data_IF_120981784290
#
_entry.id   IF_120981784290
#
_cell.length_a   1.000
_cell.length_b   1.000
_cell.length_c   1.000
_cell.angle_alpha   90.00
_cell.angle_beta   90.00
_cell.angle_gamma   90.00
#
_symmetry.space_group_name_H-M   'P 1'
#
loop_
_entity.id
_entity.type
_entity.pdbx_description
1 polymer ?
#
# COMPACT_ATOMS: atom_id res chain seq x y z
N UNK A 1 -28.41 -24.32 -2.01
CA UNK A 1 -28.08 -24.28 -3.44
C UNK A 1 -28.22 -22.78 -4.12
N UNK A 2 -29.48 -22.09 -3.82
CA UNK A 2 -29.69 -20.60 -4.63
C UNK A 2 -28.14 -19.76 -3.92
N UNK A 3 -27.43 -19.81 -3.12
CA UNK A 3 -26.31 -18.98 -2.28
C UNK A 3 -24.96 -19.51 -3.21
N UNK A 4 -24.70 -20.44 -2.97
CA UNK A 4 -23.62 -21.28 -3.65
C UNK A 4 -23.10 -20.87 -5.46
N UNK A 5 -24.58 -20.90 -6.09
CA UNK A 5 -24.59 -20.68 -7.15
C UNK A 5 -24.47 -18.91 -7.74
N UNK A 6 -24.78 -18.33 -6.59
CA UNK A 6 -24.73 -17.11 -6.78
C UNK A 6 -23.28 -16.45 -6.44
N UNK A 7 -22.44 -17.28 -5.76
CA UNK A 7 -21.03 -16.83 -5.00
C UNK A 7 -20.60 -17.45 -6.30
N UNK A 8 -20.73 -18.72 -7.08
CA UNK A 8 -19.57 -19.12 -8.14
C UNK A 8 -20.00 -18.15 -9.31
N UNK A 9 -20.82 -17.26 -9.45
CA UNK A 9 -21.45 -16.58 -10.66
C UNK A 9 -20.56 -15.16 -10.87
N UNK A 10 -20.31 -14.66 -9.42
CA UNK A 10 -19.69 -13.00 -9.17
C UNK A 10 -18.32 -14.03 -9.48
N UNK A 11 -17.49 -15.15 -8.73
CA UNK A 11 -15.87 -15.39 -8.48
C UNK A 11 -15.96 -15.83 -10.46
N UNK A 12 -16.15 -16.04 -11.23
CA UNK A 12 -16.32 -16.36 -12.07
C UNK A 12 -16.87 -15.17 -13.46
N UNK A 13 -17.57 -14.14 -12.89
CA UNK A 13 -17.38 -12.74 -13.84
C UNK A 13 -16.65 -12.05 -13.28
N UNK A 14 -16.12 -12.01 -11.63
CA UNK A 14 -14.87 -11.35 -11.35
C UNK A 14 -13.32 -12.16 -12.39
N UNK A 15 -13.06 -13.11 -12.14
CA UNK A 15 -12.01 -13.96 -12.96
C UNK A 15 -12.14 -13.54 -14.42
N UNK A 16 -13.09 -13.67 -15.22
CA UNK A 16 -13.35 -13.89 -16.76
C UNK A 16 -13.14 -12.09 -16.72
N UNK A 17 -14.05 -11.25 -16.14
CA UNK A 17 -13.28 -10.19 -16.46
C UNK A 17 -11.66 -9.13 -16.46
N UNK A 18 -11.29 -9.56 -14.91
CA UNK A 18 -9.88 -9.57 -14.73
C UNK A 18 -8.91 -9.92 -15.99
N UNK A 19 -9.21 -11.28 -16.68
CA UNK A 19 -8.57 -11.72 -17.76
C UNK A 19 -8.77 -10.67 -18.48
N UNK A 20 -10.08 -10.51 -19.39
CA UNK A 20 -11.01 -9.67 -20.36
C UNK A 20 -10.12 -8.38 -20.63
N UNK A 21 -10.30 -7.48 -18.95
CA UNK A 21 -9.75 -6.32 -18.80
C UNK A 21 -8.08 -6.65 -19.34
N UNK A 22 -7.51 -7.48 -19.49
CA UNK A 22 -6.44 -7.13 -19.51
C UNK A 22 -5.67 -7.30 -18.01
N UNK A 23 -6.31 -7.75 -17.10
CA UNK A 23 -5.81 -7.48 -15.76
C UNK A 23 -4.44 -7.89 -15.24
N UNK A 24 -3.69 -8.77 -15.81
CA UNK A 24 -2.65 -9.33 -15.38
C UNK A 24 -1.29 -8.47 -15.64
N UNK A 25 -1.61 -7.56 -17.23
CA UNK A 25 -1.05 -6.47 -17.78
C UNK A 25 -0.88 -5.27 -17.09
N UNK A 26 -2.43 -4.76 -16.48
CA UNK A 26 -2.65 -4.01 -14.85
C UNK A 26 -1.84 -4.12 -13.88
N UNK A 27 -1.44 -5.07 -13.50
CA UNK A 27 -1.26 -5.51 -12.41
C UNK A 27 0.26 -5.31 -12.62
N UNK A 28 1.03 -5.82 -13.92
CA UNK A 28 2.19 -5.51 -14.16
C UNK A 28 2.15 -4.02 -13.75
N UNK A 29 1.88 -3.27 -15.01
CA UNK A 29 1.71 -1.73 -14.76
C UNK A 29 1.69 -0.93 -13.45
N UNK A 30 1.06 -1.48 -12.51
CA UNK A 30 0.89 -1.03 -11.41
C UNK A 30 1.88 -1.45 -10.26
N UNK A 31 2.31 -2.53 -10.66
CA UNK A 31 3.88 -2.96 -9.84
C UNK A 31 4.94 -2.33 -10.28
N UNK A 32 5.27 -1.60 -11.48
CA UNK A 32 6.17 -1.20 -12.08
C UNK A 32 6.01 0.27 -11.75
N UNK A 33 4.65 0.98 -11.84
CA UNK A 33 4.66 2.21 -11.11
C UNK A 33 4.78 2.46 -9.87
N UNK A 34 4.41 1.71 -8.68
CA UNK A 34 4.44 1.71 -7.94
C UNK A 34 6.37 1.61 -7.02
N UNK A 35 6.73 0.36 -7.94
CA UNK A 35 8.76 0.55 -7.39
C UNK A 35 9.17 1.78 -7.77
N UNK A 36 8.84 2.71 -9.24
CA UNK A 36 9.71 3.74 -9.57
C UNK A 36 8.95 4.57 -8.57
N UNK A 37 7.96 4.79 -7.95
CA UNK A 37 6.99 5.72 -7.26
C UNK A 37 8.04 5.97 -6.02
N UNK A 38 8.47 4.67 -4.99
CA UNK A 38 9.11 4.54 -4.00
C UNK A 38 9.81 5.81 -3.68
N UNK A 39 10.69 5.78 -4.45
CA UNK A 39 11.96 6.60 -4.06
C UNK A 39 11.82 7.60 -3.92
N UNK A 40 10.81 8.59 -5.15
CA UNK A 40 10.19 9.68 -4.53
C UNK A 40 9.39 9.78 -3.56
N UNK A 41 8.78 8.86 -3.04
CA UNK A 41 7.30 9.16 -2.03
C UNK A 41 8.50 8.81 -0.51
N UNK A 42 9.72 8.20 -0.78
CA UNK A 42 9.88 8.25 0.38
C UNK A 42 11.54 9.72 0.03
N UNK A 43 11.29 10.05 -0.28
CA UNK A 43 12.39 11.46 -0.26
C UNK A 43 10.98 12.37 -0.41
N UNK A 44 10.26 12.84 -0.54
CA UNK A 44 9.17 13.79 -0.14
C UNK A 44 8.48 13.06 1.63
N UNK A 45 7.98 12.16 2.10
CA UNK A 45 7.90 11.62 3.02
C UNK A 45 9.02 12.12 4.34
N UNK A 46 9.82 11.61 3.92
CA UNK A 46 11.64 12.18 5.06
C UNK A 46 11.10 13.39 5.09
N UNK A 47 11.69 14.18 3.66
CA UNK A 47 11.55 15.83 3.86
C UNK A 47 10.58 16.64 4.53
N UNK A 48 9.15 15.89 4.52
CA UNK A 48 7.84 16.22 5.27
C UNK A 48 7.87 16.04 6.69
N UNK A 49 8.83 14.50 7.34
CA UNK A 49 8.85 14.64 8.32
C UNK A 49 10.25 15.26 8.81
N UNK A 50 11.14 15.88 8.07
CA UNK A 50 11.81 16.50 8.84
C UNK A 50 11.43 18.08 8.89
N UNK A 51 10.58 18.22 8.14
CA UNK A 51 10.25 19.58 8.24
C UNK A 51 9.20 19.67 9.73
N UNK A 52 8.55 18.38 10.19
CA UNK A 52 7.88 18.50 11.45
C UNK A 52 8.39 18.38 12.60
N UNK A 53 10.04 18.64 12.74
CA UNK A 53 11.32 17.92 13.61
C UNK A 53 11.57 16.66 13.64
N UNK A 54 11.31 15.66 12.77
CA UNK A 54 11.93 14.37 13.22
C UNK A 54 12.76 14.12 12.81
N UNK A 55 14.56 15.26 12.44
CA UNK A 55 15.70 15.19 12.49
C UNK A 55 16.27 13.78 13.69
N UNK A 56 15.78 14.33 14.61
CA UNK A 56 16.46 13.40 15.54
C UNK A 56 16.07 11.99 16.07
N UNK A 57 14.84 11.64 14.98
CA UNK A 57 14.46 10.41 15.02
C UNK A 57 14.59 9.38 14.07
N UNK A 58 15.25 10.16 12.44
CA UNK A 58 15.26 9.70 11.51
C UNK A 58 16.09 8.71 11.62
N UNK A 59 16.87 8.88 12.11
CA UNK A 59 18.68 7.88 11.76
C UNK A 59 17.79 6.53 12.86
N UNK A 60 17.70 6.65 13.47
CA UNK A 60 16.41 5.51 14.21
C UNK A 60 15.78 5.01 13.72
N UNK A 61 14.87 5.81 13.27
CA UNK A 61 13.53 5.32 12.24
C UNK A 61 14.74 4.14 11.14
N UNK A 62 15.24 5.00 10.34
CA UNK A 62 15.64 3.98 9.64
C UNK A 62 16.31 2.64 9.69
N UNK A 63 17.31 2.83 10.81
CA UNK A 63 17.97 1.42 11.63
C UNK A 63 16.69 0.22 11.86
N UNK A 64 15.56 0.51 12.12
CA UNK A 64 14.43 0.34 12.99
C UNK A 64 13.44 -0.22 11.84
N UNK A 65 13.38 0.44 10.76
CA UNK A 65 12.33 -0.34 9.46
C UNK A 65 12.86 -1.48 8.70
N UNK A 66 14.49 -0.94 8.73
CA UNK A 66 15.71 -2.33 7.59
C UNK A 66 15.70 -3.29 8.44
N UNK A 67 15.79 -2.80 9.32
CA UNK A 67 16.72 -4.15 10.48
C UNK A 67 15.52 -5.41 10.30
N UNK A 68 13.74 -5.06 9.92
CA UNK A 68 13.20 -6.08 9.32
C UNK A 68 12.91 -6.54 8.23
N UNK A 69 14.10 -6.01 7.51
CA UNK A 69 14.14 -5.97 5.99
C UNK A 69 15.22 -7.44 5.66
N UNK A 70 14.85 -8.10 4.46
CA UNK A 70 16.44 -8.56 3.93
C UNK A 70 17.54 -7.66 4.05
N UNK A 71 18.86 -7.91 4.25
CA UNK A 71 19.59 -6.79 4.62
C UNK A 71 19.95 -6.23 2.81
N UNK A 72 19.72 -7.52 2.31
CA UNK A 72 19.98 -6.74 0.44
C UNK A 72 19.32 -5.93 -0.02
N UNK A 73 17.62 -5.82 1.02
CA UNK A 73 17.14 -4.55 0.14
C UNK A 73 17.30 -3.24 1.13
N UNK A 74 17.42 -3.63 2.53
CA UNK A 74 17.10 -2.79 3.28
C UNK A 74 18.71 -1.98 3.22
N UNK A 75 19.78 -2.63 3.06
CA UNK A 75 20.95 -1.57 3.10
C UNK A 75 21.23 -0.47 1.93
N UNK A 76 20.91 -0.98 1.28
CA UNK A 76 21.08 0.64 -0.40
C UNK A 76 19.84 1.60 -0.02
N UNK A 77 18.71 1.18 0.36
CA UNK A 77 17.61 1.76 1.14
C UNK A 77 17.66 3.13 1.88
N UNK A 78 18.23 1.92 2.77
CA UNK A 78 18.77 2.84 4.50
C UNK A 78 20.14 4.19 4.52
N UNK A 79 20.92 3.35 2.96
CA UNK A 79 21.93 4.62 3.22
C UNK A 79 21.27 6.07 2.20
N UNK A 80 20.62 5.59 1.17
CA UNK A 80 19.77 6.55 0.65
C UNK A 80 19.15 7.43 1.49
N UNK A 81 17.88 6.99 2.16
CA UNK A 81 17.20 7.40 3.24
C UNK A 81 18.13 8.36 4.04
N UNK A 82 19.09 7.69 4.73
CA UNK A 82 20.13 8.76 5.64
C UNK A 82 21.02 10.03 4.65
N UNK A 83 21.27 9.82 4.06
CA UNK A 83 22.03 10.61 2.92
C UNK A 83 20.99 11.72 2.79
N UNK A 84 19.58 11.48 2.15
CA UNK A 84 18.66 12.59 1.45
C UNK A 84 18.54 13.02 2.92
N UNK A 85 18.23 13.17 4.23
CA UNK A 85 17.86 13.24 5.78
C UNK A 85 19.07 13.97 6.44
N UNK A 86 20.49 13.80 6.19
CA UNK A 86 21.51 14.13 6.38
C UNK A 86 22.13 15.47 5.86
N UNK A 87 21.82 15.29 4.40
CA UNK A 87 22.45 16.21 3.32
C UNK A 87 21.30 17.81 3.42
N UNK A 88 21.51 18.66 4.04
CA UNK A 88 21.14 20.27 4.01
C UNK A 88 21.50 20.62 2.57
N UNK A 89 20.43 20.54 1.78
CA UNK A 89 20.44 21.40 0.42
C UNK A 89 19.30 22.26 0.45
N UNK A 90 19.37 23.55 1.37
CA UNK A 90 18.02 24.08 1.19
C UNK A 90 17.55 24.97 -0.06
N UNK A 91 18.29 25.02 -1.04
CA UNK A 91 18.01 25.39 -2.65
C UNK A 91 17.09 24.44 -3.30
N UNK A 92 17.79 23.09 -3.10
CA UNK A 92 17.66 22.23 -4.49
C UNK A 92 16.32 21.20 -3.42
N UNK A 93 15.83 21.68 -2.05
CA UNK A 93 15.04 21.18 -1.23
C UNK A 93 13.72 21.19 -1.93
N UNK A 94 13.30 22.44 -2.34
CA UNK A 94 12.11 23.18 -2.68
C UNK A 94 11.69 22.55 -3.92
N UNK A 95 12.74 22.45 -5.18
CA UNK A 95 12.04 21.60 -6.54
C UNK A 95 12.35 20.62 -6.57
N UNK A 96 13.21 19.72 -5.57
CA UNK A 96 13.44 18.74 -5.25
C UNK A 96 11.96 17.63 -4.55
N UNK A 97 11.43 18.37 -3.81
CA UNK A 97 10.26 17.93 -3.07
C UNK A 97 9.17 18.02 -4.08
N UNK A 98 9.02 19.23 -4.86
CA UNK A 98 7.74 19.34 -5.70
C UNK A 98 8.18 17.91 -7.04
N UNK A 99 9.39 17.99 -6.93
CA UNK A 99 9.45 16.92 -8.18
C UNK A 99 9.16 15.63 -7.92
N UNK A 100 9.72 15.45 -6.39
CA UNK A 100 9.14 13.75 -5.70
C UNK A 100 7.83 13.53 -5.41
N UNK A 101 7.02 14.65 -5.18
CA UNK A 101 5.72 14.68 -4.98
C UNK A 101 5.13 14.07 -6.23
N UNK A 102 5.67 14.64 -7.27
CA UNK A 102 4.63 14.59 -8.73
C UNK A 102 5.26 12.94 -9.34
N UNK A 103 6.65 12.97 -9.21
CA UNK A 103 6.45 11.43 -9.44
C UNK A 103 5.94 10.14 -8.53
N UNK A 104 6.03 10.54 -7.03
CA UNK A 104 5.12 9.96 -6.44
C UNK A 104 3.86 9.71 -6.62
N UNK A 105 3.20 10.71 -7.18
CA UNK A 105 1.43 10.86 -7.62
C UNK A 105 1.36 9.97 -8.77
N UNK A 106 2.63 9.37 -9.21
CA UNK A 106 2.86 8.59 -10.66
C UNK A 106 1.81 7.25 -10.31
N UNK A 107 2.26 6.63 -8.97
CA UNK A 107 1.80 5.59 -8.11
C UNK A 107 0.36 5.45 -8.11
N UNK A 108 -0.25 6.76 -7.94
CA UNK A 108 -1.42 6.96 -7.48
C UNK A 108 -2.33 7.27 -8.52
N UNK A 109 -2.00 7.63 -10.14
CA UNK A 109 -2.41 7.59 -10.82
C UNK A 109 -2.70 6.37 -11.99
N UNK A 110 -1.38 5.11 -11.66
CA UNK A 110 -1.92 3.71 -11.75
C UNK A 110 -2.39 2.90 -11.36
N UNK A 111 -2.74 3.37 -9.77
CA UNK A 111 -4.20 3.04 -8.95
C UNK A 111 -5.44 3.30 -9.19
N UNK A 112 -5.40 4.42 -10.18
CA UNK A 112 -6.61 5.06 -10.53
C UNK A 112 -7.07 4.35 -11.92
N UNK A 113 -6.24 4.04 -12.94
CA UNK A 113 -6.29 3.39 -13.82
C UNK A 113 -6.78 1.55 -13.77
N UNK A 114 -5.89 1.55 -12.75
CA UNK A 114 -6.04 0.03 -12.58
C UNK A 114 -7.68 -0.16 -11.76
N UNK A 115 -8.18 1.03 -11.31
CA UNK A 115 -9.27 0.92 -10.63
C UNK A 115 -10.42 0.91 -11.39
N UNK A 116 -9.93 2.24 -12.29
CA UNK A 116 -11.25 2.66 -13.53
C UNK A 116 -12.01 1.41 -14.12
N UNK A 117 -10.70 0.64 -14.38
CA UNK A 117 -10.84 -0.70 -15.55
C UNK A 117 -11.77 -1.36 -14.42
N UNK A 118 -11.11 -1.84 -13.47
CA UNK A 118 -11.39 -2.68 -12.41
C UNK A 118 -12.97 -2.44 -12.14
N UNK A 119 -13.74 -1.18 -11.91
CA UNK A 119 -14.59 -0.56 -11.48
C UNK A 119 -15.73 -0.68 -13.31
N UNK A 120 -14.72 -0.70 -14.04
CA UNK A 120 -15.60 -0.24 -15.79
C UNK A 120 -16.43 0.86 -16.24
N UNK A 121 -15.45 1.80 -15.77
CA UNK A 121 -15.78 3.30 -15.51
C UNK A 121 -14.87 3.62 -16.45
N UNK A 122 -15.13 5.02 -17.56
CA UNK A 122 -14.51 5.60 -18.04
C UNK A 122 -14.16 6.77 -17.25
N UNK A 123 -12.83 7.45 -17.39
CA UNK A 123 -11.97 8.80 -16.68
C UNK A 123 -12.74 9.80 -17.41
N UNK A 124 -13.62 10.86 -16.72
CA UNK A 124 -14.49 12.15 -17.33
C UNK A 124 -14.00 12.88 -16.40
N UNK A 125 -13.12 13.52 -15.44
CA UNK A 125 -12.62 14.53 -15.00
C UNK A 125 -11.19 14.96 -15.49
N UNK A 126 -10.67 16.29 -15.50
CA UNK A 126 -9.69 17.02 -16.35
C UNK A 126 -8.57 16.66 -15.70
N UNK A 127 -7.45 16.73 -16.09
CA UNK A 127 -6.53 16.11 -16.07
C UNK A 127 -5.40 17.08 -14.91
N UNK A 128 -6.03 18.18 -14.79
CA UNK A 128 -5.70 19.35 -13.60
C UNK A 128 -6.21 18.41 -12.40
N UNK A 129 -7.58 18.33 -12.50
CA UNK A 129 -8.28 18.02 -11.17
C UNK A 129 -7.90 16.42 -10.20
N UNK A 130 -7.51 15.94 -11.58
CA UNK A 130 -7.13 13.93 -11.17
C UNK A 130 -5.17 13.90 -10.73
N UNK A 131 -4.70 14.76 -11.25
CA UNK A 131 -3.13 15.48 -10.93
C UNK A 131 -3.64 16.13 -9.56
N UNK A 132 -3.94 16.92 -8.80
CA UNK A 132 -4.54 17.89 -7.72
C UNK A 132 -5.05 16.58 -6.85
N UNK A 133 -5.94 15.93 -7.06
CA UNK A 133 -6.39 14.94 -6.42
C UNK A 133 -5.31 13.71 -5.87
N UNK A 134 -4.54 13.24 -6.84
CA UNK A 134 -3.29 12.55 -6.75
C UNK A 134 -2.31 12.86 -5.51
N UNK A 135 -1.87 14.51 -5.61
CA UNK A 135 -1.00 14.73 -4.76
C UNK A 135 -1.63 14.94 -3.57
N UNK A 136 -2.70 15.01 -3.47
CA UNK A 136 -3.89 14.96 -1.94
C UNK A 136 -3.38 13.42 -1.76
N UNK A 137 -3.54 12.60 -2.17
CA UNK A 137 -3.27 11.15 -1.75
C UNK A 137 -1.80 10.99 -1.40
N UNK A 138 -0.92 11.68 -2.02
CA UNK A 138 0.24 11.34 -1.86
C UNK A 138 0.84 11.98 -0.31
N UNK A 139 -0.22 12.93 0.03
CA UNK A 139 0.12 14.21 1.43
C UNK A 139 -0.50 13.01 2.16
N UNK A 140 -1.94 12.06 2.28
CA UNK A 140 -2.58 11.30 2.77
C UNK A 140 -2.01 9.82 3.00
N UNK A 141 -1.14 9.96 1.76
CA UNK A 141 -0.49 8.25 2.15
C UNK A 141 1.14 8.31 2.86
N UNK A 142 1.49 9.55 2.52
CA UNK A 142 2.84 9.96 3.95
C UNK A 142 2.17 10.06 4.90
N UNK A 143 1.00 10.86 5.30
CA UNK A 143 0.63 10.42 7.03
C UNK A 143 0.67 9.55 7.00
N UNK A 144 -0.21 8.81 6.30
CA UNK A 144 -0.29 6.98 7.06
C UNK A 144 0.91 6.54 7.32
N UNK A 145 1.95 6.84 6.34
CA UNK A 145 2.69 6.15 6.68
C UNK A 145 3.72 6.67 7.87
N UNK A 146 3.63 7.49 7.87
CA UNK A 146 4.60 8.13 8.95
C UNK A 146 3.98 7.95 10.60
N UNK A 147 2.70 7.57 10.39
CA UNK A 147 1.93 6.91 11.46
C UNK A 147 1.61 5.19 11.75
N UNK A 148 1.91 5.06 10.71
CA UNK A 148 1.93 3.35 10.79
C UNK A 148 3.64 3.36 11.40
N UNK A 149 4.91 3.67 10.64
CA UNK A 149 5.84 3.72 11.27
C UNK A 149 6.11 4.15 12.83
N UNK A 150 5.46 5.16 13.49
CA UNK A 150 5.64 5.43 14.53
C UNK A 150 5.04 4.05 15.45
N UNK A 151 3.96 3.83 14.85
CA UNK A 151 2.94 2.98 16.23
C UNK A 151 3.77 1.50 15.90
N UNK A 152 4.30 0.96 14.64
CA UNK A 152 4.75 -0.17 14.31
C UNK A 152 6.64 -0.18 15.12
N UNK A 153 7.10 0.51 14.82
CA UNK A 153 8.85 1.05 15.26
C UNK A 153 9.23 1.60 16.30
N UNK A 154 8.73 2.78 16.73
CA UNK A 154 8.88 3.81 18.07
C UNK A 154 8.10 3.11 18.90
N UNK A 155 6.64 2.86 18.74
CA UNK A 155 5.86 2.11 20.40
C UNK A 155 6.45 1.45 20.83
N UNK A 156 7.14 0.10 20.12
CA UNK A 156 7.76 -1.13 21.05
C UNK A 156 9.03 -0.62 21.52
N UNK A 157 10.05 0.28 20.89
CA UNK A 157 11.21 1.08 22.00
C UNK A 157 10.66 1.23 23.38
N UNK A 158 9.59 2.81 22.57
CA UNK A 158 9.06 3.28 23.98
C UNK A 158 8.40 1.93 24.93
N UNK A 159 8.02 1.02 24.63
CA UNK A 159 7.19 0.15 25.32
C UNK A 159 8.48 -0.24 26.35
N UNK A 160 9.42 -1.07 25.54
CA UNK A 160 10.44 -1.52 26.44
C UNK A 160 11.36 -0.88 27.27
N UNK A 161 11.64 0.57 26.77
CA UNK A 161 12.04 1.72 27.58
C UNK A 161 11.48 1.58 28.99
N UNK A 162 10.11 1.85 29.10
CA UNK A 162 9.03 2.10 29.88
C UNK A 162 9.04 1.26 30.80
N UNK A 163 9.02 -0.27 29.95
CA UNK A 163 8.81 -1.65 30.77
C UNK A 163 10.09 -1.88 31.63
N UNK A 164 10.93 -1.55 31.07
CA UNK A 164 12.78 -1.50 31.81
C UNK A 164 12.79 -0.76 32.86
N UNK A 165 12.35 0.32 33.21
CA UNK A 165 12.43 1.75 34.18
C UNK A 165 10.90 1.76 35.17
N UNK A 166 9.87 1.44 34.44
CA UNK A 166 8.54 1.41 35.36
C UNK A 166 7.96 -0.22 35.14
N UNK A 167 8.14 -0.35 36.90
CA UNK A 167 7.09 -1.36 36.95
C UNK A 167 5.52 -1.55 37.02
N UNK A 168 5.18 -0.59 36.79
CA UNK A 168 3.85 0.03 37.01
C UNK A 168 2.98 -0.27 35.63
N UNK A 169 3.83 -0.09 34.92
CA UNK A 169 3.77 -0.23 33.18
C UNK A 169 3.15 -1.57 32.69
N UNK A 170 4.00 -2.79 33.21
CA UNK A 170 4.14 -3.81 32.61
C UNK A 170 2.75 -4.66 32.87
N UNK A 171 1.40 -4.18 33.62
CA UNK A 171 0.33 -4.96 33.16
C UNK A 171 -0.60 -4.02 32.04
N UNK A 172 -0.23 -3.42 31.55
CA UNK A 172 -0.58 -2.65 29.90
C UNK A 172 0.11 -2.64 28.82
N UNK A 173 1.21 -3.65 28.99
CA UNK A 173 2.16 -3.82 28.07
C UNK A 173 1.02 -4.09 26.58
N UNK A 174 0.13 -5.19 27.25
CA UNK A 174 -0.50 -6.25 26.07
C UNK A 174 -1.48 -5.09 26.00
N UNK A 175 -2.33 -4.43 26.66
CA UNK A 175 -3.09 -3.63 26.14
C UNK A 175 -2.77 -2.47 24.87
N UNK A 176 -1.58 -1.90 25.29
CA UNK A 176 -1.01 -0.93 24.26
C UNK A 176 -0.28 -1.92 23.36
N UNK A 177 -0.02 -3.00 23.18
CA UNK A 177 0.25 -3.75 21.60
C UNK A 177 -0.82 -4.10 21.24
N UNK A 178 -1.77 -4.57 21.68
CA UNK A 178 -3.37 -3.95 20.90
C UNK A 178 -3.60 -2.62 20.46
N UNK A 179 -3.87 -1.66 21.04
CA UNK A 179 -4.17 -0.75 20.46
C UNK A 179 -3.61 -0.21 19.45
N UNK A 180 -2.12 -0.47 19.68
CA UNK A 180 -1.25 -0.06 18.54
C UNK A 180 -1.35 -0.78 17.50
N UNK A 181 -1.68 -2.12 16.64
CA UNK A 181 -1.80 -3.29 15.61
C UNK A 181 -3.61 -2.27 15.84
N UNK A 182 -4.31 -2.42 16.61
CA UNK A 182 -5.79 -2.13 15.78
C UNK A 182 -5.49 -0.21 15.18
N UNK A 183 -4.76 0.40 15.45
CA UNK A 183 -4.70 1.62 14.79
C UNK A 183 -3.99 1.68 13.94
N UNK A 184 -2.69 0.66 13.39
CA UNK A 184 -2.25 0.67 12.01
C UNK A 184 -3.05 -0.33 11.32
N UNK A 185 -3.73 -1.37 11.64
CA UNK A 185 -4.40 -1.90 10.68
C UNK A 185 -6.06 -0.90 10.59
N UNK A 186 -6.69 0.00 11.08
CA UNK A 186 -7.27 0.69 11.06
C UNK A 186 -7.10 1.89 9.91
N UNK A 187 -5.66 2.82 9.68
CA UNK A 187 -5.15 3.26 8.95
C UNK A 187 -5.02 2.79 7.80
N UNK A 188 -4.73 1.01 7.43
CA UNK A 188 -4.62 0.85 6.54
C UNK A 188 -5.91 0.43 5.64
N UNK A 189 -7.24 0.28 6.21
CA UNK A 189 -8.23 -0.11 5.92
C UNK A 189 -9.13 1.46 5.16
N UNK A 190 -8.99 2.57 6.03
CA UNK A 190 -9.36 3.77 5.69
C UNK A 190 -8.53 4.08 4.70
N UNK A 191 -7.39 3.90 4.61
CA UNK A 191 -6.71 3.87 3.28
C UNK A 191 -6.87 3.36 2.12
N UNK A 192 -7.26 2.07 1.57
CA UNK A 192 -8.36 1.33 1.33
C UNK A 192 -9.86 1.59 1.10
N UNK A 193 -10.29 2.68 1.79
CA UNK A 193 -11.28 2.87 1.80
C UNK A 193 -11.73 3.77 0.93
N UNK A 194 -10.72 5.04 1.84
CA UNK A 194 -10.47 5.54 0.61
C UNK A 194 -10.20 5.76 -0.77
N UNK A 195 -8.85 4.80 -1.10
CA UNK A 195 -8.48 4.60 -2.30
C UNK A 195 -9.77 4.59 -3.36
N UNK A 196 -10.71 3.01 -2.60
CA UNK A 196 -12.03 2.59 -3.53
C UNK A 196 -13.12 3.79 -4.19
N UNK A 197 -13.02 4.32 -2.98
CA UNK A 197 -14.19 5.69 -2.97
C UNK A 197 -14.07 6.73 -3.72
N UNK A 198 -12.15 7.36 -3.62
CA UNK A 198 -12.21 8.55 -4.04
C UNK A 198 -11.54 8.33 -5.41
N UNK A 199 -10.72 7.31 -5.71
CA UNK A 199 -10.26 7.40 -6.98
C UNK A 199 -10.62 7.48 -8.09
N UNK A 200 -11.48 5.88 -8.23
CA UNK A 200 -12.00 6.01 -9.58
C UNK A 200 -13.19 7.05 -9.75
N UNK A 201 -13.25 6.90 -10.58
CA UNK A 201 -14.48 7.76 -11.57
C UNK A 201 -15.92 7.18 -11.09
N UNK A 202 -16.77 8.37 -10.71
CA UNK A 202 -18.35 7.99 -10.29
C UNK A 202 -18.44 7.84 -8.63
N UNK A 203 -19.65 7.56 -8.24
CA UNK A 203 -19.88 7.42 -6.72
C UNK A 203 -19.71 5.95 -6.43
N UNK A 204 -19.63 5.51 -5.07
CA UNK A 204 -20.05 4.27 -4.67
C UNK A 204 -20.44 4.10 -3.59
N UNK A 205 -21.56 3.75 -2.94
CA UNK A 205 -21.50 3.10 -1.55
C UNK A 205 -20.63 2.58 -0.56
N UNK A 206 -20.35 2.45 -0.07
CA UNK A 206 -19.68 1.70 1.24
C UNK A 206 -19.50 0.48 1.60
N UNK A 207 -20.79 0.15 1.30
CA UNK A 207 -21.10 -0.78 1.57
C UNK A 207 -21.03 -1.61 -0.35
N UNK A 208 -20.68 -1.53 -0.84
CA UNK A 208 -20.48 -1.96 -2.13
C UNK A 208 -18.57 -2.15 -2.08
N UNK A 209 -18.07 -1.79 -1.34
CA UNK A 209 -16.37 -1.77 -1.83
C UNK A 209 -16.12 -2.84 -0.83
N UNK A 210 -16.72 -2.80 0.69
CA UNK A 210 -15.95 -3.68 1.77
C UNK A 210 -15.90 -5.24 1.18
N UNK A 211 -16.91 -5.65 0.53
CA UNK A 211 -16.05 -7.18 0.10
C UNK A 211 -14.92 -7.17 -0.29
N UNK A 212 -14.45 -6.15 -1.04
CA UNK A 212 -13.05 -6.42 -2.20
C UNK A 212 -12.25 -5.40 -1.15
N UNK A 213 -12.60 -5.08 -0.38
CA UNK A 213 -11.45 -4.38 0.46
C UNK A 213 -11.01 -5.46 1.45
N UNK A 214 -12.06 -6.54 1.77
CA UNK A 214 -11.64 -7.64 2.72
C UNK A 214 -10.52 -8.94 1.88
N UNK A 215 -11.51 -8.55 0.72
CA UNK A 215 -10.76 -10.08 -0.03
C UNK A 215 -9.27 -9.51 -0.16
N UNK A 216 -8.62 -8.37 -0.25
CA UNK A 216 -7.45 -7.28 -0.92
C UNK A 216 -6.94 -7.54 0.93
N UNK A 217 -7.10 -7.40 1.94
CA UNK A 217 -6.70 -7.75 3.15
C UNK A 217 -6.28 -9.02 3.22
N UNK A 218 -7.59 -9.85 3.11
CA UNK A 218 -6.59 -11.53 3.33
C UNK A 218 -5.96 -11.97 2.35
N UNK A 219 -5.89 -11.57 1.20
CA UNK A 219 -5.51 -12.07 0.03
C UNK A 219 -3.59 -11.49 0.59
N UNK A 220 -3.63 -10.18 0.85
CA UNK A 220 -2.31 -9.52 0.49
C UNK A 220 -1.68 -10.34 2.08
N UNK A 221 -2.42 -10.90 3.34
CA UNK A 221 -1.65 -11.63 4.11
C UNK A 221 -1.35 -13.30 3.68
N UNK A 222 -2.45 -13.53 3.09
CA UNK A 222 -2.00 -14.99 2.78
C UNK A 222 -0.80 -14.91 1.70
N UNK A 223 -0.91 -14.12 0.65
CA UNK A 223 -0.25 -13.81 -0.33
C UNK A 223 1.46 -13.41 -0.05
N UNK A 224 1.42 -12.66 1.14
CA UNK A 224 2.77 -12.17 1.51
C UNK A 224 3.57 -13.68 2.57
N UNK A 225 2.57 -14.21 2.92
CA UNK A 225 3.06 -15.76 4.02
C UNK A 225 3.41 -16.52 2.94
N UNK A 226 2.53 -16.83 1.93
CA UNK A 226 3.32 -17.85 0.94
C UNK A 226 4.48 -17.46 0.42
N UNK A 227 4.73 -16.06 -0.27
CA UNK A 227 5.39 -15.65 -0.70
C UNK A 227 6.75 -15.23 0.58
N UNK A 228 6.75 -14.92 1.43
CA UNK A 228 7.51 -15.24 2.45
C UNK A 228 8.36 -16.73 2.19
N UNK A 229 7.43 -17.85 2.44
CA UNK A 229 7.90 -18.92 2.48
C UNK A 229 8.42 -19.78 1.24
N UNK A 230 8.13 -19.06 -0.15
CA UNK A 230 8.85 -19.54 -1.10
C UNK A 230 9.93 -19.18 -0.96
N UNK A 231 10.47 -17.57 -0.55
CA UNK A 231 11.54 -16.65 -0.60
C UNK A 231 12.21 -17.60 0.48
N UNK A 232 12.37 -18.34 1.19
CA UNK A 232 13.03 -19.21 2.42
C UNK A 232 13.51 -20.39 2.07
N UNK A 233 12.88 -21.49 1.04
CA UNK A 233 13.23 -22.18 0.12
C UNK A 233 14.32 -21.78 -0.90
N UNK A 234 14.19 -20.46 -1.57
CA UNK A 234 15.28 -19.96 -2.66
C UNK A 234 16.15 -19.29 -2.24
N UNK A 235 16.87 -19.33 -0.79
CA UNK A 235 17.59 -18.54 -0.28
C UNK A 235 19.10 -18.93 -1.32
N UNK A 236 19.03 -19.99 -1.60
CA UNK A 236 20.62 -20.15 -2.65
C UNK A 236 20.98 -19.51 -4.02
N UNK A 237 19.67 -19.42 -4.74
CA UNK A 237 19.14 -18.26 -5.76
C UNK A 237 19.45 -16.66 -5.39
N UNK A 238 19.30 -16.31 -4.09
CA UNK A 238 19.57 -15.09 -4.09
C UNK A 238 21.02 -14.49 -3.58
N UNK A 239 21.54 -15.43 -2.83
CA UNK A 239 23.14 -15.24 -3.32
C UNK A 239 23.92 -15.50 -4.50
N UNK A 240 23.14 -15.66 -5.53
CA UNK A 240 24.37 -15.85 -7.02
C UNK A 240 23.94 -15.20 -7.57
N UNK A 241 22.63 -14.27 -7.31
CA UNK A 241 22.66 -13.09 -8.40
C UNK A 241 22.10 -12.02 -7.36
N UNK A 242 22.91 -11.61 -6.55
CA UNK A 242 22.59 -10.82 -4.77
C UNK A 242 21.65 -9.48 -5.17
N UNK A 243 22.71 -8.18 -6.00
CA UNK A 243 22.07 -7.35 -6.73
C UNK A 243 20.15 -7.17 -7.34
N UNK A 244 20.37 -8.06 -8.46
CA UNK A 244 19.36 -8.29 -9.47
C UNK A 244 18.16 -9.19 -8.63
N UNK A 245 18.40 -10.08 -8.13
CA UNK A 245 17.76 -10.79 -7.38
C UNK A 245 16.41 -10.03 -5.99
N UNK A 246 17.38 -9.00 -5.16
CA UNK A 246 16.09 -8.20 -4.73
C UNK A 246 15.66 -7.04 -5.65
N UNK A 247 15.77 -6.71 -6.69
CA UNK A 247 14.61 -5.81 -7.55
C UNK A 247 13.92 -7.17 -7.97
N UNK A 248 14.16 -7.90 -8.44
CA UNK A 248 13.35 -9.48 -9.08
C UNK A 248 12.35 -9.46 -7.65
N UNK A 249 12.88 -9.55 -6.68
CA UNK A 249 11.95 -10.09 -5.38
C UNK A 249 11.05 -9.15 -5.08
N UNK A 250 11.07 -7.81 -5.37
CA UNK A 250 10.45 -6.75 -5.24
C UNK A 250 9.57 -6.74 -6.11
N UNK A 251 9.71 -6.49 -7.30
CA UNK A 251 8.70 -6.29 -8.76
C UNK A 251 7.97 -7.58 -8.39
N UNK A 252 8.46 -8.84 -8.48
CA UNK A 252 7.05 -10.13 -8.41
C UNK A 252 6.18 -9.82 -7.53
N UNK A 253 6.80 -9.55 -6.08
CA UNK A 253 6.23 -8.75 -4.80
C UNK A 253 5.22 -7.99 -4.76
N UNK A 254 5.16 -6.76 -5.41
CA UNK A 254 4.44 -5.54 -5.71
C UNK A 254 3.23 -6.48 -7.01
N UNK A 255 3.95 -7.19 -8.00
CA UNK A 255 2.90 -7.78 -8.98
C UNK A 255 1.90 -8.19 -8.54
N UNK A 256 1.94 -9.59 -7.14
CA UNK A 256 1.05 -10.25 -6.45
C UNK A 256 0.17 -9.10 -5.49
N UNK A 257 0.68 -8.10 -5.25
CA UNK A 257 -0.04 -7.34 -4.30
C UNK A 257 -1.34 -6.76 -5.26
N UNK A 258 -0.49 -6.54 -6.34
CA UNK A 258 -1.36 -5.69 -7.82
C UNK A 258 -2.50 -6.29 -7.68
N UNK A 259 -2.45 -7.96 -8.26
CA UNK A 259 -3.17 -9.16 -8.68
C UNK A 259 -4.08 -8.62 -7.78
N UNK A 260 -3.91 -9.28 -6.46
CA UNK A 260 -4.99 -8.95 -5.33
C UNK A 260 -5.86 -7.58 -5.30
N UNK A 261 -5.04 -6.64 -5.08
CA UNK A 261 -5.90 -5.22 -5.36
C UNK A 261 -7.07 -4.93 -6.54
N UNK A 262 -6.14 -5.34 -7.59
CA UNK A 262 -7.22 -5.21 -8.79
C UNK A 262 -8.34 -6.44 -8.61
N UNK A 263 -8.28 -7.69 -8.70
CA UNK A 263 -9.19 -8.84 -8.17
C UNK A 263 -10.00 -8.44 -6.89
N UNK A 264 -9.59 -7.43 -6.22
CA UNK A 264 -11.06 -7.35 -4.85
C UNK A 264 -11.46 -5.89 -5.71
N UNK A 265 -11.12 -5.06 -6.32
CA UNK A 265 -12.24 -4.04 -7.20
C UNK A 265 -12.74 -4.66 -8.19
N UNK A 266 -12.58 -5.63 -9.05
CA UNK A 266 -13.05 -6.15 -10.06
C UNK A 266 -14.60 -7.10 -8.96
N UNK A 267 -14.32 -7.74 -8.16
CA UNK A 267 -15.04 -8.92 -7.24
C UNK A 267 -16.14 -7.55 -6.84
N UNK A 268 -16.15 -6.77 -5.72
CA UNK A 268 -16.98 -5.90 -5.91
C UNK A 268 -17.91 -4.84 -7.22
N UNK A 269 -17.27 -4.66 -8.19
CA UNK A 269 -17.79 -4.57 -9.67
C UNK A 269 -18.88 -5.39 -9.75
N UNK A 270 -18.70 -6.76 -9.95
CA UNK A 270 -19.06 -8.63 -10.17
C UNK A 270 -20.42 -8.68 -8.90
N UNK A 271 -19.77 -8.42 -7.65
CA UNK A 271 -20.66 -7.75 -6.85
C UNK A 271 -22.19 -7.45 -7.16
N UNK A 272 -21.66 -5.71 -7.66
CA UNK A 272 -23.00 -4.88 -7.47
C UNK A 272 -23.43 -5.15 -8.96
N UNK A 273 -23.17 -5.67 -9.88
CA UNK A 273 -23.67 -6.35 -11.46
C UNK A 273 -24.35 -7.23 -10.87
N UNK A 274 -24.01 -8.26 -10.29
CA UNK A 274 -25.15 -9.21 -9.83
C UNK A 274 -26.12 -8.67 -8.97
N UNK A 275 -26.37 -8.11 -7.91
CA UNK A 275 -27.29 -7.33 -7.41
C UNK A 275 -28.32 -6.40 -8.24
N UNK A 276 -28.05 -5.74 -9.24
CA UNK A 276 -28.40 -4.62 -10.45
C UNK A 276 -29.40 -5.73 -10.88
N UNK A 277 -28.37 -6.96 -11.61
CA UNK A 277 -29.45 -7.79 -12.56
C UNK A 277 -30.51 -8.43 -11.75
N UNK A 278 -30.03 -8.54 -10.46
CA UNK A 278 -31.27 -9.23 -9.52
C UNK A 278 -32.30 -8.34 -9.35
N UNK A 279 -32.26 -7.01 -9.15
CA UNK A 279 -33.73 -5.81 -8.77
C UNK A 279 -34.09 -5.67 -9.95
N UNK A 280 -33.85 -5.70 -11.35
CA UNK A 280 -34.51 -5.79 -13.12
C UNK A 280 -35.21 -6.77 -13.02
N UNK A 281 -34.82 -8.25 -12.69
CA UNK A 281 -35.70 -9.40 -12.61
C UNK A 281 -36.88 -9.90 -11.69
N UNK A 282 -36.69 -8.73 -10.23
CA UNK A 282 -37.82 -9.02 -9.45
C UNK A 282 -38.70 -7.68 -9.67
N UNK A 283 -38.61 -6.66 -10.43
CA UNK A 283 -39.35 -5.69 -10.71
C UNK A 283 -40.09 -5.81 -11.92
#
# INVERSE_FOLDING_TARGET
MRRIVALRRIIWDAAGHFNDDDGWAMASYLAISALMAIFPFLIFATTLASFLGAQAFAETAVHLVFDTWPEQIAAPIAREVVTVLTVQRGDLLTYGVALAAFFASNGIEALRTSLNRAYRVVETRSIWYRRTQSLGFVLIATIGFVVISILLVFAPLIARFLEANFEWIKPYMGTITLWRFIIASTVIVLGLVAVHIWLPDGRRPLLDIVPGIIFTLAGWLIGSTLFATYLDNFSSYVTTYAGLASIMIAVVFLYIVSVIFILGGELNASIRRYLDARAKVGA
#
